data_IF_708818287885
#
_entry.id   IF_708818287885
#
_cell.length_a   1.000
_cell.length_b   1.000
_cell.length_c   1.000
_cell.angle_alpha   90.00
_cell.angle_beta   90.00
_cell.angle_gamma   90.00
#
_symmetry.space_group_name_H-M   'P 1'
#
loop_
_entity.id
_entity.type
_entity.pdbx_description
1 polymer ?
#
# COMPACT_ATOMS: atom_id res chain seq x y z
N UNK A 1 -5.05 -1.86 -33.27
CA UNK A 1 -3.60 -1.94 -33.28
C UNK A 1 -2.82 -0.89 -33.56
N UNK A 2 -2.27 -0.88 -34.92
CA UNK A 2 -1.46 0.32 -35.13
C UNK A 2 -1.43 1.33 -34.48
N UNK A 3 -2.66 2.11 -34.07
CA UNK A 3 -2.45 3.54 -33.17
C UNK A 3 -2.12 3.15 -31.42
N UNK A 4 -2.75 1.91 -31.17
CA UNK A 4 -2.33 1.44 -29.42
C UNK A 4 -0.83 1.32 -29.77
N UNK A 5 -0.25 0.85 -30.60
CA UNK A 5 1.40 0.54 -31.03
C UNK A 5 1.87 1.57 -30.76
N UNK A 6 1.81 2.83 -31.69
CA UNK A 6 2.30 3.97 -31.63
C UNK A 6 1.99 4.52 -30.36
N UNK A 7 0.89 4.59 -29.86
CA UNK A 7 0.91 5.19 -28.52
C UNK A 7 1.87 4.76 -27.12
N UNK A 8 1.88 3.14 -27.26
CA UNK A 8 2.99 2.27 -26.51
C UNK A 8 4.39 2.86 -26.64
N UNK A 9 4.58 2.81 -27.71
CA UNK A 9 5.96 3.27 -28.51
C UNK A 9 6.22 4.67 -28.39
N UNK A 10 5.50 5.71 -28.09
CA UNK A 10 5.60 7.52 -27.78
C UNK A 10 5.82 7.21 -26.38
N UNK A 11 4.61 6.64 -25.28
CA UNK A 11 5.41 6.08 -23.84
C UNK A 11 6.52 5.53 -23.80
N UNK A 12 7.03 4.56 -24.38
CA UNK A 12 7.97 4.13 -24.19
C UNK A 12 9.56 5.08 -24.03
N UNK A 13 9.12 6.16 -25.20
CA UNK A 13 10.27 6.98 -25.84
C UNK A 13 10.15 8.10 -25.22
N UNK A 14 9.15 8.46 -24.24
CA UNK A 14 9.05 9.51 -23.19
C UNK A 14 9.86 8.93 -21.91
N UNK A 15 9.49 8.18 -21.30
CA UNK A 15 10.57 7.38 -20.21
C UNK A 15 11.79 7.28 -20.48
N UNK A 16 12.21 6.70 -21.69
CA UNK A 16 13.82 6.33 -22.51
C UNK A 16 14.64 7.07 -21.54
N UNK A 17 14.24 8.31 -21.81
CA UNK A 17 15.40 9.57 -21.84
C UNK A 17 15.67 9.87 -19.83
N UNK A 18 14.75 9.59 -19.28
CA UNK A 18 15.22 9.98 -17.74
C UNK A 18 14.97 8.76 -16.88
N UNK A 19 14.33 7.70 -17.33
CA UNK A 19 14.14 6.25 -16.22
C UNK A 19 15.05 5.51 -15.60
N UNK A 20 16.38 6.38 -15.50
CA UNK A 20 17.30 5.59 -14.92
C UNK A 20 17.03 6.67 -13.59
N UNK A 21 17.00 7.99 -13.92
CA UNK A 21 16.86 8.87 -12.97
C UNK A 21 15.25 9.16 -12.33
N UNK A 22 14.34 8.24 -13.14
CA UNK A 22 13.46 8.40 -12.06
C UNK A 22 12.90 6.91 -11.53
N UNK A 23 13.81 5.29 -11.68
CA UNK A 23 13.79 4.87 -10.67
C UNK A 23 14.36 5.10 -9.72
N UNK A 24 15.65 6.03 -9.96
CA UNK A 24 16.99 6.00 -8.40
C UNK A 24 16.00 6.70 -7.70
N UNK A 25 15.16 7.51 -8.30
CA UNK A 25 14.05 8.52 -7.30
C UNK A 25 13.30 7.48 -6.72
N UNK A 26 12.37 6.85 -7.54
CA UNK A 26 11.30 6.14 -6.61
C UNK A 26 12.07 5.29 -5.95
N UNK A 27 13.23 4.33 -6.26
CA UNK A 27 13.95 3.73 -5.12
C UNK A 27 14.71 4.63 -3.67
N UNK A 28 14.70 5.60 -3.83
CA UNK A 28 15.12 6.19 -2.86
C UNK A 28 14.18 7.00 -1.94
N UNK A 29 13.32 7.65 -2.56
CA UNK A 29 11.64 7.80 -1.91
C UNK A 29 10.74 6.78 -1.15
N UNK A 30 10.98 5.97 -1.84
CA UNK A 30 10.07 4.67 -1.16
C UNK A 30 10.90 4.13 0.10
N UNK A 31 12.72 4.25 0.10
CA UNK A 31 13.40 3.93 1.37
C UNK A 31 12.92 4.80 2.29
N UNK A 32 12.93 6.17 2.16
CA UNK A 32 12.55 7.27 2.78
C UNK A 32 11.49 7.20 3.27
N UNK A 33 10.59 7.00 2.81
CA UNK A 33 8.73 6.87 3.12
C UNK A 33 9.38 5.96 4.33
N UNK A 34 9.58 4.01 4.10
CA UNK A 34 9.59 3.18 4.68
C UNK A 34 10.66 3.53 6.29
N UNK A 35 11.92 3.88 5.62
CA UNK A 35 13.00 4.26 6.96
C UNK A 35 12.81 5.45 7.87
N UNK A 36 12.16 6.38 7.19
CA UNK A 36 12.45 8.05 7.80
C UNK A 36 10.62 8.29 8.25
N UNK A 37 9.79 8.08 7.03
CA UNK A 37 8.51 9.00 7.23
C UNK A 37 7.38 7.93 8.15
N UNK A 38 7.80 6.61 7.97
CA UNK A 38 6.56 5.91 8.48
C UNK A 38 7.06 5.66 10.00
N UNK A 39 8.09 5.97 10.43
CA UNK A 39 8.54 5.46 11.42
C UNK A 39 8.16 7.08 12.53
N UNK A 40 8.21 8.62 11.65
CA UNK A 40 7.93 9.66 12.34
C UNK A 40 6.44 9.75 12.59
N UNK A 41 5.59 9.11 11.33
CA UNK A 41 4.25 9.14 11.14
C UNK A 41 3.41 8.45 13.04
N UNK A 42 4.23 6.98 12.50
CA UNK A 42 4.11 6.41 14.03
C UNK A 42 4.34 6.54 15.45
N UNK A 43 5.71 7.54 15.57
CA UNK A 43 5.98 8.30 16.46
C UNK A 43 5.13 9.50 16.93
N UNK A 44 4.47 10.25 15.87
CA UNK A 44 3.55 11.46 15.73
C UNK A 44 2.25 10.88 16.90
N UNK A 45 1.57 9.29 16.65
CA UNK A 45 0.43 9.03 16.76
C UNK A 45 0.72 8.22 17.74
N UNK A 46 1.69 8.03 18.46
CA UNK A 46 2.23 7.62 19.71
C UNK A 46 2.12 8.68 20.53
N UNK A 47 2.84 9.43 20.41
CA UNK A 47 2.74 11.15 21.23
C UNK A 47 1.87 11.56 21.21
N UNK A 48 0.31 11.02 20.16
CA UNK A 48 -1.04 11.88 20.54
C UNK A 48 -1.91 10.76 21.50
N UNK A 49 -1.34 9.38 21.59
CA UNK A 49 -1.85 8.20 22.71
C UNK A 49 -1.58 8.63 23.89
N UNK A 50 -0.12 8.53 23.87
CA UNK A 50 0.67 9.32 25.32
C UNK A 50 -0.19 10.24 26.13
N UNK A 51 -0.08 11.43 25.28
CA UNK A 51 -0.51 12.51 26.14
C UNK A 51 -1.70 12.66 26.56
N UNK A 52 -2.40 11.65 26.30
CA UNK A 52 -4.27 11.39 26.48
C UNK A 52 -3.87 10.01 27.88
N UNK A 53 -2.48 9.57 27.80
CA UNK A 53 -2.37 8.36 29.26
C UNK A 53 -3.39 7.06 28.45
N UNK A 54 -3.25 7.22 26.73
CA UNK A 54 -3.49 5.80 26.11
C UNK A 54 -2.15 5.03 25.73
N UNK A 55 -2.24 3.45 25.90
CA UNK A 55 -1.32 2.78 25.19
C UNK A 55 -1.55 2.53 23.96
N UNK A 56 -3.19 2.73 23.46
CA UNK A 56 -3.19 1.71 22.43
C UNK A 56 -4.52 2.48 21.84
N UNK A 57 -5.22 2.41 20.73
CA UNK A 57 -6.43 2.70 20.15
C UNK A 57 -7.55 1.75 20.33
N UNK A 58 -8.90 1.65 21.08
CA UNK A 58 -9.83 0.48 20.96
C UNK A 58 -10.96 1.35 20.85
N UNK A 59 -12.35 0.68 20.80
CA UNK A 59 -13.46 0.68 20.32
C UNK A 59 -13.76 1.59 21.74
N UNK A 60 -13.52 1.27 22.85
CA UNK A 60 -13.45 1.86 24.08
C UNK A 60 -12.93 3.31 24.46
N UNK A 61 -11.60 3.12 23.85
CA UNK A 61 -10.46 4.64 24.29
C UNK A 61 -10.61 5.18 22.97
N UNK A 62 -11.33 5.17 21.90
CA UNK A 62 -11.79 5.82 20.46
C UNK A 62 -12.24 7.23 20.71
N UNK A 63 -13.49 7.16 21.45
CA UNK A 63 -14.24 8.15 22.00
C UNK A 63 -13.59 9.01 22.61
N UNK A 64 -12.78 8.54 23.78
CA UNK A 64 -12.07 9.12 24.71
C UNK A 64 -10.70 9.84 23.61
N UNK A 65 -10.04 9.60 22.55
CA UNK A 65 -9.09 10.05 22.00
C UNK A 65 -9.58 10.81 21.68
N UNK A 66 -11.15 10.56 20.55
CA UNK A 66 -11.41 12.38 19.36
C UNK A 66 -11.69 12.92 19.80
N UNK A 67 -12.62 13.02 21.84
CA UNK A 67 -12.69 14.35 22.25
C UNK A 67 -11.90 15.34 22.80
N UNK A 68 -10.00 15.21 22.66
CA UNK A 68 -9.08 15.67 23.13
C UNK A 68 -9.31 16.40 21.56
N UNK A 69 -8.80 18.19 22.23
CA UNK A 69 -8.45 18.77 21.11
C UNK A 69 -6.87 18.81 20.33
N UNK A 70 -5.88 18.22 21.38
CA UNK A 70 -4.52 17.84 20.96
C UNK A 70 -4.56 16.97 19.75
N UNK A 71 -5.58 15.61 20.17
CA UNK A 71 -5.54 14.59 19.30
C UNK A 71 -5.80 15.40 17.82
N UNK A 72 -6.59 16.04 17.67
CA UNK A 72 -6.66 16.87 16.27
C UNK A 72 -5.70 17.43 15.50
N UNK A 73 -4.77 18.16 16.32
CA UNK A 73 -3.51 18.84 16.09
C UNK A 73 -2.90 17.64 15.41
N UNK A 74 -2.56 16.80 16.11
CA UNK A 74 -1.50 15.11 15.58
C UNK A 74 -1.93 14.97 14.25
N UNK A 75 -3.07 14.73 14.29
CA UNK A 75 -4.05 13.64 12.87
C UNK A 75 -3.87 14.75 12.01
N UNK A 76 -3.77 16.44 11.82
CA UNK A 76 -3.73 17.55 10.67
C UNK A 76 -2.07 16.97 10.72
N UNK A 77 -1.30 17.43 11.80
CA UNK A 77 -0.04 17.25 11.31
C UNK A 77 0.43 16.00 10.20
N UNK A 78 -0.31 14.54 10.79
CA UNK A 78 -0.20 13.22 10.35
C UNK A 78 -0.71 13.72 8.48
N UNK A 79 -1.55 13.88 8.63
CA UNK A 79 -2.50 13.89 7.50
C UNK A 79 -2.18 15.09 6.37
N UNK A 80 -1.40 16.08 7.12
CA UNK A 80 -1.01 17.27 6.11
C UNK A 80 0.77 16.46 5.69
N UNK A 81 0.81 16.10 6.58
CA UNK A 81 2.66 15.48 6.35
C UNK A 81 2.54 14.35 5.03
N UNK A 82 1.69 13.47 5.47
CA UNK A 82 0.95 12.01 4.50
C UNK A 82 0.93 12.74 2.87
N UNK A 83 0.27 14.20 2.97
CA UNK A 83 -0.53 14.78 1.60
C UNK A 83 0.94 15.80 0.93
N UNK A 84 1.53 16.53 1.62
CA UNK A 84 2.35 16.69 1.26
C UNK A 84 3.89 15.70 0.58
N UNK A 85 3.75 15.08 1.39
CA UNK A 85 5.03 13.71 0.91
C UNK A 85 4.34 13.37 -0.43
N UNK A 86 3.52 12.84 -0.76
CA UNK A 86 2.93 12.27 -1.34
C UNK A 86 2.78 13.26 -2.64
N UNK A 87 2.51 14.63 -2.87
CA UNK A 87 2.50 15.80 -3.41
C UNK A 87 3.93 15.90 -3.97
N UNK A 88 5.13 15.63 -3.29
CA UNK A 88 6.48 16.18 -3.47
C UNK A 88 6.61 14.42 -4.74
N UNK A 89 6.07 13.43 -4.30
CA UNK A 89 6.32 12.49 -5.27
C UNK A 89 6.30 12.42 -6.64
N UNK A 90 4.43 13.23 -6.50
CA UNK A 90 3.70 13.40 -7.86
C UNK A 90 4.69 14.48 -8.45
N UNK A 91 5.06 15.63 -7.98
CA UNK A 91 5.64 16.84 -8.45
C UNK A 91 7.30 16.12 -9.27
N UNK A 92 7.62 15.11 -8.46
CA UNK A 92 8.81 14.57 -9.25
C UNK A 92 9.02 13.96 -10.19
N UNK A 93 7.34 13.05 -10.21
CA UNK A 93 7.23 12.03 -11.38
C UNK A 93 7.00 13.14 -12.57
N UNK A 94 5.83 14.00 -12.18
CA UNK A 94 5.78 14.96 -13.49
C UNK A 94 6.49 15.50 -14.30
N UNK A 95 7.81 16.55 -13.42
CA UNK A 95 8.45 17.59 -13.91
C UNK A 95 9.33 16.10 -14.32
N UNK A 96 9.82 14.77 -14.30
CA UNK A 96 10.64 14.06 -15.07
C UNK A 96 10.03 13.68 -15.92
N UNK A 97 8.89 13.32 -16.28
CA UNK A 97 8.06 13.30 -17.42
C UNK A 97 7.90 14.35 -18.66
N UNK A 98 7.86 15.29 -17.72
CA UNK A 98 7.70 16.45 -18.55
C UNK A 98 9.21 17.19 -19.53
N UNK A 99 10.17 16.72 -18.37
CA UNK A 99 11.67 16.90 -18.68
C UNK A 99 11.91 16.01 -20.31
N UNK A 100 11.17 14.65 -20.26
CA UNK A 100 11.14 13.68 -21.28
C UNK A 100 10.91 14.30 -22.49
N UNK A 101 9.98 14.94 -22.06
CA UNK A 101 8.61 14.92 -22.98
C UNK A 101 9.35 16.40 -24.11
N UNK A 102 10.57 17.11 -23.10
CA UNK A 102 11.09 18.07 -23.89
C UNK A 102 12.49 17.97 -24.44
N UNK A 103 12.77 16.66 -24.12
CA UNK A 103 14.15 15.81 -24.63
C UNK A 103 15.48 16.46 -24.04
N UNK A 104 14.80 16.54 -22.24
CA UNK A 104 15.41 17.02 -21.37
C UNK A 104 16.16 16.75 -20.82
N UNK A 105 17.37 16.04 -20.35
CA UNK A 105 18.29 15.33 -19.28
C UNK A 105 17.72 15.75 -17.87
N UNK A 106 17.27 15.24 -16.91
CA UNK A 106 16.73 15.79 -15.13
C UNK A 106 17.76 15.06 -14.59
N UNK A 107 18.70 15.28 -14.20
CA UNK A 107 19.80 14.82 -13.01
C UNK A 107 18.80 14.34 -11.62
N UNK A 108 19.26 13.39 -11.12
CA UNK A 108 18.31 13.22 -9.56
C UNK A 108 18.33 14.51 -8.84
N UNK A 109 19.15 15.35 -8.44
CA UNK A 109 19.19 15.99 -7.70
C UNK A 109 18.57 17.47 -8.17
N UNK A 110 18.28 17.74 -9.80
CA UNK A 110 17.62 18.70 -9.90
C UNK A 110 16.20 18.19 -9.82
N UNK A 111 16.18 16.93 -10.27
CA UNK A 111 14.40 16.06 -9.93
C UNK A 111 14.18 16.78 -8.71
N UNK A 112 15.01 16.33 -6.69
CA UNK A 112 14.07 16.38 -6.35
C UNK A 112 14.29 18.07 -5.90
N UNK A 113 15.24 18.62 -6.23
CA UNK A 113 15.29 20.23 -6.02
C UNK A 113 13.57 20.82 -6.68
N UNK A 114 13.80 20.12 -7.74
CA UNK A 114 12.44 21.03 -8.58
C UNK A 114 11.11 20.46 -7.77
N UNK A 115 11.11 19.05 -7.80
CA UNK A 115 9.95 18.28 -7.18
C UNK A 115 9.59 19.45 -5.50
N UNK A 116 10.30 19.63 -4.92
CA UNK A 116 10.31 19.84 -3.35
C UNK A 116 10.20 21.86 -3.69
N UNK A 117 10.79 22.61 -4.59
CA UNK A 117 10.70 23.68 -5.19
C UNK A 117 8.96 23.61 -5.38
N UNK A 118 8.52 22.73 -6.23
CA UNK A 118 7.06 22.87 -6.90
C UNK A 118 6.16 22.35 -5.47
N UNK A 119 6.91 21.36 -4.70
CA UNK A 119 5.53 21.33 -4.12
C UNK A 119 5.42 22.17 -2.83
N UNK A 120 6.44 22.56 -2.47
CA UNK A 120 6.35 23.78 -1.24
C UNK A 120 5.13 25.11 -2.14
N UNK A 121 5.32 25.60 -3.01
CA UNK A 121 4.26 25.81 -3.75
C UNK A 121 2.59 26.24 -2.93
N UNK A 122 2.09 24.61 -2.48
CA UNK A 122 1.13 24.29 -1.55
C UNK A 122 1.00 25.09 -0.30
N UNK A 123 2.17 25.77 0.16
CA UNK A 123 1.96 25.88 1.42
C UNK A 123 2.16 27.45 1.24
N UNK A 124 2.85 28.24 -0.03
CA UNK A 124 2.70 29.35 -0.27
C UNK A 124 1.52 29.96 -0.70
N UNK A 125 0.93 29.28 -1.56
CA UNK A 125 -0.19 29.79 -1.68
C UNK A 125 -1.60 29.33 -1.47
N UNK A 126 -1.58 28.39 -0.07
CA UNK A 126 -2.54 27.78 1.07
C UNK A 126 -3.76 27.39 0.35
N UNK A 127 -3.09 26.17 -0.84
CA UNK A 127 -3.88 25.45 -1.17
C UNK A 127 -4.38 24.17 -0.30
N UNK A 128 -5.07 24.41 1.14
CA UNK A 128 -5.57 23.70 1.54
C UNK A 128 -6.69 22.36 0.62
N UNK A 129 -7.20 22.63 -0.24
CA UNK A 129 -8.42 22.07 -1.28
C UNK A 129 -7.26 21.04 -1.42
N UNK A 130 -5.91 21.49 -2.02
CA UNK A 130 -5.02 20.29 -2.89
C UNK A 130 -4.93 19.98 -1.97
N UNK A 131 -4.29 19.69 -0.66
CA UNK A 131 -4.10 18.31 0.30
C UNK A 131 -5.37 17.81 0.18
N UNK A 132 -6.43 18.12 0.87
CA UNK A 132 -8.01 17.54 0.77
C UNK A 132 -7.74 16.30 -0.64
N UNK A 133 -7.51 16.68 -1.73
CA UNK A 133 -7.57 16.12 -3.17
C UNK A 133 -6.53 14.57 -3.35
N UNK A 134 -5.62 15.84 -2.57
CA UNK A 134 -4.92 14.60 -2.71
C UNK A 134 -4.69 13.04 -1.60
N UNK A 135 -5.29 13.58 -0.27
CA UNK A 135 -5.86 12.58 0.43
C UNK A 135 -6.92 11.65 -0.16
N UNK A 136 -7.80 11.78 -1.31
CA UNK A 136 -8.46 11.51 -2.24
C UNK A 136 -8.33 10.36 -3.35
N UNK A 137 -6.80 11.07 -3.50
CA UNK A 137 -6.37 10.47 -4.94
C UNK A 137 -5.12 9.34 -4.27
N UNK A 138 -4.66 9.30 -3.16
CA UNK A 138 -3.84 8.23 -2.84
C UNK A 138 -4.87 7.11 -2.45
N UNK A 139 -5.85 7.25 -1.92
CA UNK A 139 -6.87 5.64 -2.27
C UNK A 139 -6.83 4.93 -3.57
N UNK A 140 -7.23 5.94 -4.46
CA UNK A 140 -8.03 5.96 -5.83
C UNK A 140 -6.28 5.08 -6.83
N UNK A 141 -5.27 5.96 -6.27
CA UNK A 141 -4.20 5.55 -7.15
C UNK A 141 -3.82 3.96 -6.55
N UNK A 142 -3.75 3.71 -4.91
CA UNK A 142 -3.28 2.59 -4.16
C UNK A 142 -4.30 1.49 -4.11
N UNK A 143 -5.72 1.83 -4.69
CA UNK A 143 -6.26 0.42 -4.09
C UNK A 143 -6.44 -0.15 -5.41
N UNK A 144 -5.91 0.42 -6.88
CA UNK A 144 -5.72 -0.74 -7.95
C UNK A 144 -4.35 -1.33 -7.90
N UNK A 145 -3.74 -1.27 -7.23
CA UNK A 145 -2.23 -1.97 -6.66
C UNK A 145 -2.17 -1.70 -5.18
N UNK A 146 -2.06 -3.11 -4.80
CA UNK A 146 -2.06 -3.80 -3.57
C UNK A 146 -0.79 -3.19 -2.60
N UNK A 147 -1.07 -1.82 -2.76
CA UNK A 147 0.58 -1.49 -1.43
C UNK A 147 0.19 -1.81 -0.03
N UNK A 148 0.21 -2.98 0.14
CA UNK A 148 0.08 -3.78 1.75
C UNK A 148 0.70 -2.51 2.76
N UNK A 149 1.76 -1.74 2.53
CA UNK A 149 2.18 -0.88 3.20
C UNK A 149 1.70 0.78 3.90
N UNK A 150 0.95 0.95 2.70
CA UNK A 150 0.13 2.27 3.17
C UNK A 150 -1.27 1.92 4.07
N UNK A 151 -1.96 0.03 3.69
CA UNK A 151 -3.24 0.51 4.21
C UNK A 151 -3.64 -0.17 5.61
N UNK A 152 -2.04 0.04 6.49
CA UNK A 152 -1.98 0.40 8.26
C UNK A 152 -3.20 1.44 8.40
N UNK A 153 -3.53 2.50 7.57
CA UNK A 153 -4.17 3.46 8.14
C UNK A 153 -5.62 3.88 7.46
N UNK A 154 -6.33 2.49 7.21
CA UNK A 154 -7.45 1.98 6.73
C UNK A 154 -8.51 2.50 8.21
N UNK A 155 -9.70 3.07 7.60
CA UNK A 155 -10.92 3.02 8.76
C UNK A 155 -10.67 1.17 9.54
N UNK A 156 -10.55 1.42 10.76
CA UNK A 156 -10.67 0.80 11.79
C UNK A 156 -11.54 -0.94 11.45
N UNK A 157 -11.33 -1.88 10.95
CA UNK A 157 -11.89 -2.80 10.59
C UNK A 157 -13.69 -2.86 11.08
N UNK A 158 -13.82 -3.09 12.00
CA UNK A 158 -15.07 -2.82 12.96
C UNK A 158 -16.08 -2.07 12.64
N UNK A 159 -15.49 -0.83 12.21
CA UNK A 159 -16.10 0.48 11.47
C UNK A 159 -16.88 0.03 10.01
N UNK A 160 -15.93 -0.61 9.30
CA UNK A 160 -16.23 -1.49 7.99
C UNK A 160 -17.24 -2.39 8.23
N UNK A 161 -16.76 -3.06 8.97
CA UNK A 161 -17.83 -4.21 9.24
C UNK A 161 -19.02 -3.60 9.93
N UNK A 162 -19.29 -2.92 10.84
CA UNK A 162 -20.55 -2.36 11.33
C UNK A 162 -21.51 -1.89 10.04
N UNK A 163 -20.60 -0.95 8.99
CA UNK A 163 -20.96 0.05 7.93
C UNK A 163 -21.57 -1.09 6.67
N UNK A 164 -21.06 -2.18 6.73
CA UNK A 164 -20.97 -3.55 5.98
C UNK A 164 -22.38 -4.61 5.88
N UNK A 165 -22.42 -4.46 7.38
CA UNK A 165 -23.59 -5.07 8.11
C UNK A 165 -24.95 -3.83 7.79
N UNK A 166 -24.98 -3.22 7.89
CA UNK A 166 -25.94 -2.56 7.82
C UNK A 166 -26.48 -2.02 5.91
N UNK A 167 -26.77 -2.72 5.04
CA UNK A 167 -27.51 -2.52 3.74
C UNK A 167 -27.47 -0.84 3.00
N UNK A 168 -28.33 -0.08 3.98
CA UNK A 168 -28.28 0.89 4.04
C UNK A 168 -27.23 1.94 3.89
N UNK A 169 -26.24 1.60 5.10
CA UNK A 169 -24.92 2.66 5.40
C UNK A 169 -23.87 2.03 4.80
N UNK A 170 -24.37 0.41 4.24
CA UNK A 170 -23.07 0.28 3.02
C UNK A 170 -22.86 0.92 1.75
N UNK A 171 -24.31 0.91 1.39
CA UNK A 171 -25.04 1.84 0.02
C UNK A 171 -24.07 3.49 -0.10
N UNK A 172 -24.56 3.65 1.27
CA UNK A 172 -24.22 5.42 1.62
C UNK A 172 -22.89 5.41 1.29
N UNK A 173 -22.06 4.43 1.87
CA UNK A 173 -20.26 4.56 2.27
C UNK A 173 -20.32 4.28 0.43
N UNK A 174 -20.28 2.75 -0.35
CA UNK A 174 -19.85 2.87 -1.39
C UNK A 174 -20.25 4.17 -1.94
N UNK A 175 -21.20 4.51 -2.10
CA UNK A 175 -21.92 5.61 -2.89
C UNK A 175 -21.02 6.69 -2.87
N UNK A 176 -21.41 7.07 -1.73
CA UNK A 176 -20.33 8.59 -1.17
C UNK A 176 -18.50 8.47 -2.01
N UNK A 177 -17.80 6.86 -1.62
CA UNK A 177 -17.25 6.86 -2.43
C UNK A 177 -16.57 7.21 -3.97
N UNK A 178 -17.99 6.36 -4.52
CA UNK A 178 -17.90 6.46 -6.25
C UNK A 178 -18.19 7.89 -6.22
N UNK A 179 -19.06 8.52 -5.63
CA UNK A 179 -19.55 10.09 -6.07
C UNK A 179 -17.92 10.64 -5.92
N UNK A 180 -17.36 10.67 -4.94
CA UNK A 180 -15.97 11.35 -4.92
C UNK A 180 -15.06 10.93 -5.96
N UNK A 181 -14.91 9.83 -6.13
CA UNK A 181 -14.00 9.57 -7.57
C UNK A 181 -14.44 10.06 -8.92
N UNK A 182 -15.61 9.63 -8.87
CA UNK A 182 -16.21 10.55 -10.32
C UNK A 182 -15.88 12.00 -10.21
N UNK A 183 -16.31 12.71 -9.39
CA UNK A 183 -15.76 14.30 -8.82
C UNK A 183 -14.74 14.72 -9.21
N UNK A 184 -13.62 14.04 -8.43
CA UNK A 184 -12.32 14.04 -8.32
C UNK A 184 -11.49 13.82 -10.22
N UNK A 185 -12.17 13.07 -10.65
CA UNK A 185 -11.73 12.34 -11.84
C UNK A 185 -11.51 14.03 -12.88
N UNK A 186 -12.48 14.48 -13.14
CA UNK A 186 -12.66 16.15 -13.35
C UNK A 186 -11.42 17.29 -13.09
N UNK A 187 -10.58 16.71 -12.13
CA UNK A 187 -9.20 17.19 -11.77
C UNK A 187 -8.07 16.61 -12.16
N UNK A 188 -8.13 15.94 -13.10
CA UNK A 188 -7.05 14.78 -12.77
C UNK A 188 -5.84 15.46 -13.85
N UNK A 189 -6.21 16.42 -14.58
CA UNK A 189 -4.89 17.06 -15.15
C UNK A 189 -4.35 18.58 -14.37
N UNK A 190 -4.94 18.78 -13.34
CA UNK A 190 -4.96 19.80 -12.06
C UNK A 190 -3.62 20.00 -11.84
N UNK A 191 -2.96 18.33 -11.13
CA UNK A 191 -1.48 18.34 -11.10
C UNK A 191 -0.33 18.90 -12.05
N UNK A 192 -0.71 18.21 -13.08
CA UNK A 192 0.02 19.01 -14.34
C UNK A 192 0.07 20.52 -14.23
N UNK A 193 -1.13 20.73 -14.62
CA UNK A 193 -1.28 22.83 -14.62
C UNK A 193 -0.50 23.32 -13.19
N UNK A 194 -1.04 23.05 -11.91
CA UNK A 194 -0.16 22.89 -10.71
C UNK A 194 1.47 23.06 -10.81
N UNK A 195 1.74 21.83 -11.48
CA UNK A 195 3.07 21.81 -11.43
C UNK A 195 4.08 22.39 -12.52
N UNK A 196 3.49 22.44 -13.93
CA UNK A 196 4.02 23.33 -14.79
C UNK A 196 3.89 24.52 -15.22
N UNK A 197 2.80 25.20 -15.04
CA UNK A 197 2.15 26.47 -15.07
C UNK A 197 2.03 27.65 -14.05
N UNK A 198 2.90 26.93 -12.61
CA UNK A 198 2.60 28.19 -11.60
C UNK A 198 1.71 28.83 -11.60
N UNK A 199 0.19 28.10 -11.56
CA UNK A 199 -1.04 28.48 -10.80
C UNK A 199 -1.34 27.78 -9.71
N UNK A 200 -2.63 28.53 -9.19
CA UNK A 200 -2.64 27.82 -7.56
C UNK A 200 -3.98 27.06 -8.04
N UNK A 201 -3.93 25.73 -7.25
CA UNK A 201 -5.24 25.37 -7.37
C UNK A 201 -6.44 25.12 -7.82
N UNK A 202 -6.53 26.21 -7.12
CA UNK A 202 -8.52 26.85 -7.81
C UNK A 202 -8.21 27.26 -9.04
N UNK A 203 -6.93 27.51 -10.01
CA UNK A 203 -7.03 27.57 -11.50
C UNK A 203 -6.53 26.90 -12.33
N UNK A 204 -6.06 25.89 -11.15
CA UNK A 204 -5.32 24.61 -11.90
C UNK A 204 -7.22 23.57 -12.21
N UNK A 205 -7.89 23.60 -11.05
CA UNK A 205 -8.97 22.67 -11.36
C UNK A 205 -10.17 23.34 -12.41
N UNK A 206 -9.77 24.49 -12.55
CA UNK A 206 -10.59 25.26 -13.48
C UNK A 206 -10.15 24.94 -15.20
N UNK A 207 -9.21 25.33 -15.47
CA UNK A 207 -8.37 24.51 -16.68
C UNK A 207 -8.61 23.11 -16.61
N UNK A 208 -8.45 21.89 -15.73
CA UNK A 208 -8.57 20.45 -15.89
C UNK A 208 -9.82 20.17 -16.31
N UNK A 209 -10.84 21.02 -15.37
CA UNK A 209 -12.28 20.72 -15.93
C UNK A 209 -12.13 21.22 -17.24
N UNK A 210 -11.78 22.43 -17.88
CA UNK A 210 -11.98 22.72 -19.47
C UNK A 210 -11.46 22.17 -20.45
N UNK A 211 -9.93 21.75 -20.02
CA UNK A 211 -9.16 20.55 -20.93
C UNK A 211 -9.82 19.19 -21.28
N UNK A 212 -10.63 18.53 -19.96
CA UNK A 212 -11.53 17.44 -20.30
C UNK A 212 -12.78 17.65 -20.91
N UNK A 213 -12.93 19.17 -20.99
CA UNK A 213 -14.48 18.96 -21.64
C UNK A 213 -15.49 17.66 -21.86
N UNK A 214 -15.83 17.84 -22.69
CA UNK A 214 -16.68 15.96 -22.94
C UNK A 214 -16.05 15.19 -23.36
N UNK A 215 -14.99 15.18 -22.80
CA UNK A 215 -13.88 13.79 -22.86
C UNK A 215 -13.78 12.53 -21.84
N UNK A 216 -14.53 13.59 -20.86
CA UNK A 216 -14.51 12.64 -19.30
C UNK A 216 -14.62 11.32 -19.29
N UNK A 217 -15.56 10.70 -20.15
CA UNK A 217 -15.71 9.32 -19.97
C UNK A 217 -14.94 8.69 -20.83
N UNK A 218 -14.54 9.01 -21.90
CA UNK A 218 -13.43 8.20 -22.72
C UNK A 218 -12.13 8.64 -22.05
N UNK A 219 -11.33 9.65 -21.35
CA UNK A 219 -10.84 9.77 -20.31
C UNK A 219 -10.17 8.94 -19.49
N UNK A 220 -11.62 9.08 -18.49
CA UNK A 220 -11.92 7.68 -17.52
C UNK A 220 -11.78 6.36 -18.23
N UNK A 221 -12.49 6.06 -19.54
CA UNK A 221 -12.09 4.81 -20.03
C UNK A 221 -10.36 4.18 -20.28
N UNK A 222 -10.32 5.27 -20.61
CA UNK A 222 -8.13 5.08 -21.39
C UNK A 222 -7.24 4.81 -19.89
N UNK A 223 -7.89 5.67 -19.05
CA UNK A 223 -6.79 5.83 -17.54
C UNK A 223 -7.37 4.54 -17.01
N UNK A 224 -8.19 3.61 -16.68
CA UNK A 224 -8.78 2.96 -16.22
C UNK A 224 -8.28 1.75 -16.80
N UNK A 225 -8.45 1.51 -18.46
CA UNK A 225 -8.05 0.81 -19.35
C UNK A 225 -6.36 0.76 -19.13
N UNK A 226 -6.24 1.54 -18.92
CA UNK A 226 -4.06 1.76 -18.73
C UNK A 226 -3.95 1.26 -17.16
N UNK A 227 -4.22 1.55 -16.21
CA UNK A 227 -4.33 0.81 -15.15
C UNK A 227 -4.77 -0.45 -14.98
N UNK A 228 -5.56 -1.27 -15.45
CA UNK A 228 -6.11 -2.19 -15.60
C UNK A 228 -5.10 -3.38 -16.33
N UNK A 229 -4.61 -2.84 -17.20
CA UNK A 229 -3.75 -3.50 -18.26
C UNK A 229 -2.15 -3.47 -17.44
N UNK A 230 -1.56 -2.64 -16.71
CA UNK A 230 -0.43 -2.61 -15.89
C UNK A 230 -0.72 -3.48 -14.62
N UNK A 231 -2.05 -3.36 -13.79
CA UNK A 231 -2.22 -4.51 -13.11
C UNK A 231 -2.00 -6.09 -13.91
N UNK A 232 -2.88 -6.10 -14.99
CA UNK A 232 -2.87 -7.36 -15.49
C UNK A 232 -1.81 -8.00 -15.83
N UNK A 233 -0.62 -7.04 -16.35
CA UNK A 233 0.81 -7.49 -16.34
C UNK A 233 1.61 -8.22 -14.96
N UNK A 234 1.62 -7.53 -14.17
CA UNK A 234 1.61 -7.86 -12.84
C UNK A 234 0.97 -8.95 -12.22
N UNK A 235 0.28 -9.27 -12.38
CA UNK A 235 -0.22 -10.50 -11.54
C UNK A 235 0.34 -11.44 -12.58
N UNK A 236 -0.02 -11.28 -14.13
CA UNK A 236 0.23 -12.26 -14.95
C UNK A 236 1.43 -13.05 -15.18
N UNK A 237 2.84 -12.12 -14.05
CA UNK A 237 3.93 -12.53 -13.15
C UNK A 237 3.92 -13.19 -12.52
N UNK A 238 3.34 -12.37 -11.37
CA UNK A 238 2.76 -13.14 -10.44
C UNK A 238 2.43 -15.16 -10.49
N UNK A 239 1.45 -14.91 -11.38
CA UNK A 239 0.38 -16.19 -11.83
C UNK A 239 1.59 -16.87 -12.46
N UNK A 240 2.51 -16.72 -12.94
CA UNK A 240 3.49 -17.42 -14.11
C UNK A 240 4.92 -17.88 -13.36
N UNK A 241 5.19 -16.94 -12.08
CA UNK A 241 6.27 -17.39 -11.26
C UNK A 241 5.71 -18.51 -10.61
N UNK A 242 4.84 -18.14 -9.81
CA UNK A 242 3.77 -19.33 -8.99
C UNK A 242 3.58 -20.72 -9.89
N UNK A 243 3.04 -20.51 -11.09
CA UNK A 243 3.20 -21.57 -11.83
C UNK A 243 4.60 -22.08 -12.32
N UNK A 244 5.68 -21.90 -12.52
CA UNK A 244 7.49 -22.07 -12.45
C UNK A 244 7.59 -22.53 -11.15
N UNK A 245 7.55 -22.20 -9.68
CA UNK A 245 7.37 -23.01 -8.32
C UNK A 245 6.86 -23.93 -8.14
N UNK A 246 5.61 -24.22 -9.00
CA UNK A 246 4.75 -25.36 -8.89
C UNK A 246 5.51 -26.74 -9.87
N UNK A 247 5.84 -26.08 -10.71
CA UNK A 247 6.24 -26.97 -11.74
C UNK A 247 8.20 -27.58 -11.31
N UNK A 248 8.65 -26.62 -10.92
CA UNK A 248 10.18 -26.74 -10.16
C UNK A 248 9.78 -27.54 -8.99
N UNK A 249 8.65 -27.47 -8.52
CA UNK A 249 8.74 -28.76 -7.08
C UNK A 249 8.11 -30.12 -7.45
N UNK A 250 7.36 -29.99 -8.55
CA UNK A 250 7.23 -31.10 -8.73
C UNK A 250 8.00 -32.05 -9.65
N UNK A 251 8.62 -31.32 -10.20
CA UNK A 251 10.40 -31.96 -11.02
C UNK A 251 11.39 -32.28 -10.40
N UNK A 252 11.80 -31.53 -9.21
CA UNK A 252 12.64 -31.36 -8.48
C UNK A 252 12.61 -32.41 -6.92
N UNK A 253 13.71 -33.04 -6.37
CA UNK A 253 13.61 -33.60 -5.03
C UNK A 253 13.14 -32.55 -4.26
N UNK A 254 12.02 -33.19 -2.96
CA UNK A 254 11.97 -31.37 -2.35
C UNK A 254 12.68 -31.58 -1.03
N UNK A 255 13.78 -32.36 -1.06
CA UNK A 255 14.89 -31.86 0.18
C UNK A 255 16.40 -31.83 -0.57
N UNK A 256 16.86 -31.80 -1.91
CA UNK A 256 17.81 -31.61 -2.03
C UNK A 256 17.99 -30.06 -2.56
N UNK A 257 19.03 -29.39 -1.98
CA UNK A 257 20.32 -28.60 -2.01
C UNK A 257 19.83 -27.62 -3.44
N UNK A 258 19.65 -27.98 -4.46
CA UNK A 258 19.42 -27.59 -5.95
C UNK A 258 18.21 -27.25 -5.85
N UNK A 259 17.63 -27.83 -5.67
CA UNK A 259 15.73 -27.13 -5.91
C UNK A 259 15.36 -26.49 -4.54
N UNK A 260 16.16 -26.15 -3.39
CA UNK A 260 16.06 -25.27 -2.86
C UNK A 260 16.67 -23.72 -2.84
N UNK A 261 17.57 -23.83 -4.10
CA UNK A 261 18.30 -23.02 -4.44
C UNK A 261 17.59 -21.97 -5.69
N UNK A 262 16.88 -22.59 -6.59
CA UNK A 262 16.26 -22.54 -7.75
C UNK A 262 15.00 -21.84 -7.48
N UNK A 263 14.37 -22.72 -6.04
CA UNK A 263 12.89 -22.03 -5.81
C UNK A 263 13.24 -20.90 -4.96
N UNK A 264 14.19 -20.66 -4.35
CA UNK A 264 14.78 -19.35 -4.02
C UNK A 264 14.91 -18.23 -4.85
N UNK A 265 15.89 -18.19 -6.18
CA UNK A 265 16.53 -17.95 -7.29
C UNK A 265 14.93 -17.58 -8.18
N UNK A 266 13.55 -18.12 -8.08
CA UNK A 266 12.80 -17.91 -8.64
C UNK A 266 12.19 -16.19 -7.38
N UNK A 267 12.07 -17.07 -6.28
CA UNK A 267 10.78 -16.34 -5.25
C UNK A 267 12.01 -14.83 -5.38
N UNK A 268 13.22 -14.71 -5.32
CA UNK A 268 14.14 -13.48 -5.39
C UNK A 268 13.53 -12.82 -7.11
N UNK A 269 13.81 -13.34 -7.70
CA UNK A 269 13.43 -12.87 -9.39
C UNK A 269 11.66 -12.15 -9.21
N UNK A 270 11.17 -12.97 -8.06
CA UNK A 270 9.50 -12.42 -8.16
C UNK A 270 9.30 -11.22 -7.70
N UNK A 271 10.45 -10.85 -6.45
CA UNK A 271 10.49 -10.02 -5.07
C UNK A 271 10.77 -9.04 -5.87
N UNK A 272 12.03 -9.14 -6.67
CA UNK A 272 12.36 -7.96 -7.36
C UNK A 272 11.52 -7.11 -8.64
N UNK A 273 10.48 -8.18 -9.34
CA UNK A 273 9.93 -7.77 -10.13
C UNK A 273 8.79 -6.71 -9.87
N UNK A 274 8.24 -7.38 -8.71
CA UNK A 274 7.72 -6.84 -7.56
C UNK A 274 7.71 -5.07 -7.71
N UNK A 275 9.06 -5.23 -6.60
CA UNK A 275 9.96 -4.31 -6.39
C UNK A 275 9.90 -3.28 -7.54
N UNK A 276 10.24 -3.43 -8.74
CA UNK A 276 9.93 -2.76 -9.63
C UNK A 276 8.93 -2.28 -10.06
N UNK A 277 7.66 -3.08 -9.93
CA UNK A 277 6.76 -2.58 -10.41
C UNK A 277 6.00 -2.02 -9.45
N UNK A 278 6.42 -1.76 -8.30
CA UNK A 278 6.21 -1.40 -7.24
C UNK A 278 6.48 0.29 -7.22
N UNK A 279 8.16 0.31 -8.00
CA UNK A 279 8.22 1.68 -8.45
C UNK A 279 8.26 2.61 -8.85
N UNK A 280 6.96 1.58 -10.40
CA UNK A 280 6.76 2.62 -11.74
C UNK A 280 4.87 2.32 -11.54
N UNK A 281 4.39 2.00 -10.72
CA UNK A 281 3.22 1.76 -10.27
C UNK A 281 2.43 3.25 -11.04
N UNK A 282 3.05 4.32 -9.92
CA UNK A 282 2.21 5.99 -10.23
C UNK A 282 3.15 6.54 -10.94
N UNK A 283 4.78 5.87 -11.26
CA UNK A 283 5.04 7.14 -12.59
C UNK A 283 4.24 6.46 -13.60
N UNK A 284 3.76 5.30 -14.33
CA UNK A 284 2.95 5.25 -15.16
C UNK A 284 1.47 5.23 -15.10
N UNK A 285 0.84 5.76 -14.36
CA UNK A 285 -0.48 6.05 -13.94
C UNK A 285 -0.08 7.79 -14.80
N UNK A 286 0.41 8.43 -14.21
CA UNK A 286 1.10 9.97 -14.76
C UNK A 286 1.54 9.80 -15.91
N UNK A 287 2.00 8.89 -16.43
CA UNK A 287 2.74 8.97 -17.80
C UNK A 287 1.29 8.71 -18.66
N UNK A 288 0.23 7.92 -18.59
CA UNK A 288 -1.45 8.00 -19.37
C UNK A 288 -1.41 9.16 -19.02
N UNK A 289 -1.60 10.17 -17.75
CA UNK A 289 -2.52 11.05 -18.04
C UNK A 289 -1.88 12.43 -18.45
N UNK A 290 -0.08 12.44 -18.15
CA UNK A 290 1.07 13.18 -18.76
C UNK A 290 0.55 13.25 -20.92
N UNK A 291 -0.06 11.87 -21.34
CA UNK A 291 0.07 11.69 -22.24
C UNK A 291 -1.51 12.24 -22.88
N UNK A 292 -2.08 12.33 -22.28
CA UNK A 292 -4.00 12.94 -22.73
C UNK A 292 -3.51 14.36 -22.09
N UNK A 293 -3.22 14.81 -21.24
CA UNK A 293 -2.92 16.20 -21.66
C UNK A 293 -2.07 17.17 -22.24
N UNK A 294 -1.19 16.33 -22.05
CA UNK A 294 -0.49 16.90 -24.12
C UNK A 294 -1.49 17.25 -25.02
N UNK A 295 -1.85 15.55 -25.24
CA UNK A 295 -2.42 15.95 -26.78
C UNK A 295 -4.01 16.56 -26.51
N UNK A 296 -4.03 16.78 -25.47
CA UNK A 296 -5.09 17.93 -25.64
C UNK A 296 -4.88 19.27 -25.42
N UNK A 297 -3.74 19.81 -24.97
CA UNK A 297 -3.11 21.07 -25.33
C UNK A 297 -2.85 21.29 -26.30
N UNK A 298 -2.00 20.64 -27.55
CA UNK A 298 -2.11 20.49 -28.96
C UNK A 298 -2.92 20.32 -29.79
N UNK A 299 -4.31 19.79 -29.12
CA UNK A 299 -5.36 19.45 -30.11
C UNK A 299 -6.33 21.10 -29.61
N UNK A 300 -6.32 21.98 -28.47
CA UNK A 300 -6.63 22.94 -28.37
C UNK A 300 -6.07 24.47 -28.37
N UNK A 301 -4.84 24.10 -29.32
CA UNK A 301 -3.79 25.14 -29.27
C UNK A 301 -3.20 25.84 -28.35
N UNK A 302 -3.59 25.64 -27.06
CA UNK A 302 -2.80 25.98 -25.66
C UNK A 302 -1.62 25.43 -26.00
N UNK A 303 -0.49 26.62 -25.31
CA UNK A 303 0.94 26.68 -25.13
C UNK A 303 1.44 26.03 -24.23
N UNK A 304 1.97 24.44 -24.83
CA UNK A 304 2.77 23.80 -23.87
C UNK A 304 4.06 24.10 -23.20
N UNK A 305 3.60 24.24 -22.04
CA UNK A 305 5.32 24.51 -21.07
C UNK A 305 6.42 24.19 -21.64
N UNK A 306 7.93 25.06 -21.38
CA UNK A 306 8.66 25.42 -22.06
C UNK A 306 9.56 24.74 -21.22
N UNK A 307 10.77 24.08 -21.85
CA UNK A 307 11.84 23.26 -20.90
C UNK A 307 12.44 24.35 -19.65
N UNK A 308 12.52 23.34 -18.30
CA UNK A 308 12.70 24.01 -17.29
C UNK A 308 14.36 24.74 -17.34
N UNK A 309 14.08 25.68 -16.80
CA UNK A 309 15.25 27.00 -16.64
C UNK A 309 16.04 26.60 -15.89
N UNK A 310 17.02 27.03 -15.57
CA UNK A 310 18.85 26.71 -14.33
C UNK A 310 18.69 24.91 -13.97
N UNK A 311 18.71 24.04 -14.76
CA UNK A 311 19.22 22.82 -14.79
C UNK A 311 20.39 22.67 -14.69
N UNK A 312 21.55 23.63 -15.43
CA UNK A 312 22.62 23.92 -15.68
C UNK A 312 23.49 23.74 -14.46
N UNK A 313 23.05 24.59 -13.34
CA UNK A 313 24.01 24.28 -11.77
C UNK A 313 23.74 23.05 -11.13
N UNK A 314 22.41 22.22 -11.35
CA UNK A 314 22.30 20.83 -10.37
C UNK A 314 23.27 19.91 -11.58
N UNK A 315 23.67 20.45 -13.06
CA UNK A 315 24.71 19.51 -13.71
C UNK A 315 25.95 20.06 -13.11
N UNK A 316 26.47 20.74 -13.26
CA UNK A 316 27.63 20.73 -12.52
C UNK A 316 27.66 20.06 -11.24
N UNK A 317 27.16 20.49 -10.32
CA UNK A 317 27.19 19.60 -9.05
C UNK A 317 27.64 17.90 -9.55
N UNK A 318 27.14 17.27 -10.30
CA UNK A 318 27.24 15.86 -10.96
C UNK A 318 28.72 15.95 -12.18
N UNK A 319 28.81 17.01 -12.21
CA UNK A 319 29.72 16.85 -13.28
C UNK A 319 31.40 16.69 -12.45
N UNK A 320 31.22 17.02 -11.25
CA UNK A 320 32.44 17.13 -10.29
C UNK A 320 32.39 16.23 -9.09
N UNK A 321 33.79 15.47 -8.72
CA UNK A 321 33.76 14.55 -7.16
C UNK A 321 33.13 13.59 -7.57
N UNK A 322 32.38 13.06 -6.60
CA UNK A 322 31.97 12.02 -6.39
C UNK A 322 30.84 11.14 -6.83
N UNK A 323 30.01 12.17 -6.86
CA UNK A 323 28.77 12.36 -8.31
C UNK A 323 29.15 11.91 -9.10
N UNK A 324 29.88 12.78 -10.02
CA UNK A 324 30.43 12.17 -10.75
C UNK A 324 30.91 10.75 -11.50
N UNK A 325 31.77 10.38 -10.39
CA UNK A 325 31.88 9.21 -10.52
C UNK A 325 30.90 8.13 -10.56
N UNK A 326 30.00 8.15 -9.67
CA UNK A 326 28.77 7.11 -9.32
C UNK A 326 27.87 7.75 -10.52
N UNK A 327 27.90 8.38 -11.13
CA UNK A 327 26.97 9.00 -12.40
C UNK A 327 27.68 7.59 -13.60
N UNK A 328 28.88 7.98 -13.48
CA UNK A 328 29.64 7.17 -14.92
C UNK A 328 29.75 5.80 -14.38
N UNK A 329 29.77 5.33 -13.59
CA UNK A 329 29.93 3.85 -13.05
C UNK A 329 28.40 3.11 -12.31
N UNK A 330 27.33 3.92 -12.54
CA UNK A 330 25.98 3.86 -12.13
C UNK A 330 25.47 2.40 -12.64
N UNK A 331 25.86 2.05 -14.16
CA UNK A 331 25.38 0.48 -14.23
C UNK A 331 26.49 -0.38 -14.22
N UNK A 332 27.72 -0.08 -13.52
CA UNK A 332 28.45 -1.29 -12.88
C UNK A 332 28.06 -1.28 -11.43
N UNK A 333 28.22 -0.32 -10.70
CA UNK A 333 27.14 -0.35 -9.77
C UNK A 333 26.23 -1.31 -9.64
N UNK A 334 24.97 -1.09 -10.56
CA UNK A 334 23.60 -1.83 -10.40
C UNK A 334 24.03 -2.97 -10.80
N UNK A 335 24.98 -3.71 -11.42
CA UNK A 335 25.60 -4.84 -11.73
C UNK A 335 25.79 -5.22 -10.38
N UNK A 336 26.82 -4.74 -10.11
CA UNK A 336 27.52 -5.59 -8.81
C UNK A 336 26.36 -5.46 -7.72
N UNK A 337 25.65 -4.48 -7.50
CA UNK A 337 24.56 -4.76 -6.24
C UNK A 337 23.67 -6.04 -7.02
N UNK A 338 23.38 -6.13 -7.70
CA UNK A 338 22.45 -7.20 -8.61
C UNK A 338 23.62 -8.48 -8.07
N UNK A 339 24.69 -8.43 -8.42
CA UNK A 339 25.63 -9.68 -7.88
C UNK A 339 25.40 -10.12 -6.32
N UNK A 340 25.75 -8.86 -5.86
CA UNK A 340 25.59 -8.92 -4.19
C UNK A 340 24.13 -9.42 -3.99
N UNK A 341 23.48 -8.95 -4.79
CA UNK A 341 22.16 -9.59 -3.35
C UNK A 341 21.56 -10.86 -4.57
N UNK A 342 22.40 -11.55 -5.16
CA UNK A 342 22.17 -12.85 -5.81
C UNK A 342 22.98 -13.67 -5.17
N UNK A 343 24.48 -13.03 -4.44
CA UNK A 343 24.72 -13.76 -3.56
C UNK A 343 24.93 -13.93 -1.95
N UNK A 344 24.06 -12.62 -1.38
CA UNK A 344 23.84 -13.11 -0.24
C UNK A 344 22.19 -13.69 -0.15
N UNK A 345 21.38 -13.79 -1.46
CA UNK A 345 20.33 -15.23 -1.16
C UNK A 345 20.92 -16.13 -1.23
N UNK A 346 22.05 -16.24 -2.26
CA UNK A 346 22.69 -17.58 -2.20
C UNK A 346 22.89 -18.31 -0.58
N UNK A 347 23.77 -17.20 0.23
CA UNK A 347 24.79 -17.34 1.33
C UNK A 347 23.48 -17.85 2.04
N UNK A 348 22.53 -16.81 2.09
CA UNK A 348 21.09 -17.22 3.26
C UNK A 348 20.68 -18.89 2.54
N UNK A 349 20.35 -18.85 1.36
CA UNK A 349 20.22 -20.24 1.42
C UNK A 349 21.04 -21.29 1.74
N UNK A 350 21.96 -21.33 1.74
CA UNK A 350 23.16 -22.48 2.03
C UNK A 350 23.25 -22.20 3.40
N UNK A 351 23.45 -21.40 4.41
CA UNK A 351 23.82 -21.22 5.34
C UNK A 351 22.32 -21.63 6.42
N UNK A 352 21.33 -21.81 6.23
CA UNK A 352 19.68 -21.80 6.36
C UNK A 352 19.87 -23.32 6.05
N UNK A 353 20.01 -24.18 5.47
CA UNK A 353 20.14 -25.47 5.05
C UNK A 353 21.14 -26.21 5.79
N UNK A 354 21.99 -25.63 6.58
CA UNK A 354 23.29 -25.88 7.63
C UNK A 354 22.42 -25.53 8.97
N UNK A 355 20.93 -24.85 9.21
CA UNK A 355 21.03 -24.69 10.49
C UNK A 355 22.30 -23.20 11.34
N UNK A 356 22.78 -22.41 10.37
CA UNK A 356 23.87 -21.67 11.05
C UNK A 356 22.98 -20.30 10.73
N UNK A 357 22.18 -20.20 10.23
CA UNK A 357 21.39 -18.96 10.23
C UNK A 357 19.96 -19.40 10.58
N UNK A 358 19.14 -19.63 11.31
CA UNK A 358 17.78 -19.19 12.04
C UNK A 358 17.57 -17.85 12.03
N UNK A 359 16.76 -17.04 10.74
CA UNK A 359 16.41 -15.92 10.81
C UNK A 359 14.90 -16.45 10.50
N UNK A 360 14.03 -16.65 10.77
CA UNK A 360 12.72 -16.89 11.08
C UNK A 360 11.81 -17.00 9.76
N UNK A 361 12.58 -17.16 9.11
CA UNK A 361 11.59 -16.89 7.23
C UNK A 361 11.40 -18.42 7.17
N UNK A 362 12.02 -19.26 7.57
CA UNK A 362 11.64 -20.70 7.44
C UNK A 362 10.90 -21.34 8.83
N UNK A 363 9.47 -20.45 9.01
CA UNK A 363 8.76 -21.01 10.28
C UNK A 363 8.28 -22.29 9.83
N UNK A 364 8.54 -23.06 9.94
CA UNK A 364 7.54 -24.46 10.01
C UNK A 364 6.42 -24.03 9.48
N UNK A 365 5.90 -24.68 9.35
CA UNK A 365 4.02 -24.79 8.68
C UNK A 365 3.57 -24.99 10.57
N UNK A 366 2.73 -23.73 11.29
CA UNK A 366 2.62 -24.42 12.39
C UNK A 366 0.91 -24.73 12.08
N UNK A 367 0.79 -25.57 12.69
CA UNK A 367 -0.97 -25.97 12.70
C UNK A 367 -1.38 -25.56 14.23
N UNK A 368 -2.53 -24.46 13.97
CA UNK A 368 -3.19 -23.83 14.62
C UNK A 368 -4.47 -24.67 15.08
N UNK A 369 -5.03 -25.27 15.99
CA UNK A 369 -6.42 -25.45 16.23
C UNK A 369 -6.83 -24.76 16.82
N UNK A 370 -8.39 -24.74 15.66
CA UNK A 370 -9.38 -23.73 15.95
C UNK A 370 -10.24 -23.89 17.07
N UNK A 371 -10.61 -23.09 18.06
CA UNK A 371 -11.37 -23.43 19.41
C UNK A 371 -10.80 -24.94 19.90
N UNK A 372 -9.38 -24.79 19.85
CA UNK A 372 -9.18 -26.59 20.11
C UNK A 372 -9.39 -27.56 19.04
N UNK A 373 -9.21 -28.81 19.19
CA UNK A 373 -9.79 -29.86 18.18
C UNK A 373 -11.33 -30.21 18.33
N UNK A 374 -12.08 -29.10 17.54
CA UNK A 374 -12.94 -29.03 17.70
C UNK A 374 -14.16 -29.71 16.64
N UNK A 375 -13.02 -30.30 15.91
CA UNK A 375 -14.07 -31.40 14.95
C UNK A 375 -14.37 -32.62 15.51
N UNK A 376 -13.50 -32.82 16.77
CA UNK A 376 -13.61 -34.13 17.21
C UNK A 376 -14.26 -33.88 18.95
N UNK A 377 -13.93 -32.53 19.43
CA UNK A 377 -14.70 -32.16 21.16
C UNK A 377 -15.11 -31.13 20.76
N UNK A 378 -16.04 -30.64 21.49
CA UNK A 378 -16.84 -29.10 21.84
C UNK A 378 -15.96 -27.71 21.58
N UNK A 379 -16.09 -27.38 21.37
CA UNK A 379 -15.03 -26.01 20.89
C UNK A 379 -15.59 -25.32 21.91
N UNK A 380 -14.06 -24.47 22.48
CA UNK A 380 -13.85 -23.18 23.51
C UNK A 380 -13.64 -24.17 24.77
N UNK A 381 -13.54 -25.55 24.69
CA UNK A 381 -13.96 -26.64 26.06
C UNK A 381 -12.40 -27.06 26.50
N UNK A 382 -12.21 -27.44 28.09
CA UNK A 382 -10.71 -27.95 28.22
C UNK A 382 -10.49 -29.85 27.22
N UNK A 383 -11.73 -30.57 26.90
CA UNK A 383 -11.50 -31.81 26.24
C UNK A 383 -10.53 -31.44 24.79
N UNK A 384 -11.29 -29.90 24.23
CA UNK A 384 -11.08 -29.55 23.13
C UNK A 384 -9.31 -29.46 22.98
N UNK A 385 -9.54 -28.96 23.57
CA UNK A 385 -7.42 -28.30 24.06
C UNK A 385 -6.73 -29.50 24.05
N UNK A 386 -6.94 -29.83 25.29
CA UNK A 386 -6.51 -31.47 25.13
C UNK A 386 -6.61 -32.38 23.94
N UNK A 387 -7.13 -32.34 23.67
CA UNK A 387 -7.28 -32.95 21.96
C UNK A 387 -6.31 -32.28 21.23
N UNK A 388 -6.16 -31.15 20.67
CA UNK A 388 -5.33 -30.07 20.23
C UNK A 388 -3.99 -30.28 20.23
N UNK A 389 -3.21 -30.70 21.60
CA UNK A 389 -2.40 -31.66 21.97
C UNK A 389 -1.95 -33.12 21.83
N UNK A 390 -3.20 -33.52 21.95
CA UNK A 390 -2.88 -34.88 21.64
C UNK A 390 -2.29 -35.21 20.14
N UNK A 391 -2.98 -34.56 19.22
CA UNK A 391 -2.75 -34.55 17.62
C UNK A 391 -1.48 -33.83 17.18
N UNK A 392 -1.27 -32.88 18.27
CA UNK A 392 0.20 -32.82 18.09
C UNK A 392 0.18 -30.99 17.16
N UNK A 393 -0.91 -30.31 17.41
CA UNK A 393 -1.52 -28.65 17.35
C UNK A 393 0.10 -28.23 17.84
N UNK A 394 0.50 -27.02 17.00
CA UNK A 394 1.77 -26.20 18.15
C UNK A 394 0.91 -25.14 18.75
N UNK A 395 -0.06 -24.82 18.15
CA UNK A 395 -1.04 -24.00 18.64
C UNK A 395 -2.84 -24.18 19.29
N UNK A 396 -2.94 -24.00 20.03
CA UNK A 396 -4.81 -23.80 20.07
C UNK A 396 -5.42 -22.66 20.40
N UNK A 397 -5.97 -22.18 19.21
CA UNK A 397 -6.80 -20.84 19.38
C UNK A 397 -8.12 -20.88 19.97
N UNK A 398 -8.42 -19.78 21.20
CA UNK A 398 -9.80 -19.77 21.87
C UNK A 398 -10.22 -18.17 21.79
N UNK A 399 -11.32 -18.26 21.82
CA UNK A 399 -12.14 -16.96 21.74
C UNK A 399 -12.75 -16.69 23.15
N UNK A 400 -12.53 -15.37 23.73
CA UNK A 400 -12.91 -14.95 25.04
C UNK A 400 -14.21 -13.99 24.86
N UNK A 401 -15.26 -13.95 25.52
CA UNK A 401 -15.75 -12.72 25.51
C UNK A 401 -15.99 -11.81 27.26
N UNK A 402 -16.62 -11.49 27.62
CA UNK A 402 -16.76 -10.38 28.84
C UNK A 402 -18.18 -10.65 29.45
N UNK A 403 -18.44 -11.34 30.36
CA UNK A 403 -19.96 -11.38 30.99
C UNK A 403 -20.36 -10.15 31.58
N UNK A 404 -21.44 -9.38 31.94
CA UNK A 404 -22.25 -8.09 32.35
C UNK A 404 -21.28 -7.88 33.93
N UNK A 405 -20.76 -8.47 34.84
CA UNK A 405 -19.92 -8.90 35.86
C UNK A 405 -18.59 -8.41 35.56
N UNK A 406 -18.32 -8.87 34.22
CA UNK A 406 -16.94 -8.40 34.13
C UNK A 406 -15.77 -9.54 33.94
N UNK A 407 -16.42 -11.08 34.30
CA UNK A 407 -15.75 -12.23 34.28
C UNK A 407 -15.82 -12.18 32.73
N UNK A 408 -14.25 -12.91 32.55
CA UNK A 408 -13.71 -13.20 31.30
C UNK A 408 -13.89 -14.93 31.24
N UNK A 409 -14.66 -15.23 30.03
CA UNK A 409 -15.46 -16.85 29.33
C UNK A 409 -14.60 -17.01 27.99
N UNK A 410 -14.37 -18.20 28.21
CA UNK A 410 -14.70 -18.75 26.70
C UNK A 410 -15.59 -19.44 26.12
N UNK A 411 -15.82 -18.36 25.01
CA UNK A 411 -17.44 -18.52 23.92
C UNK A 411 -16.93 -17.60 23.07
N UNK A 412 -17.09 -18.17 21.69
CA UNK A 412 -17.25 -17.88 20.36
C UNK A 412 -18.42 -16.94 20.15
N UNK A 413 -19.72 -17.74 20.11
CA UNK A 413 -21.26 -16.88 19.52
C UNK A 413 -21.09 -15.72 20.77
N UNK A 414 -21.62 -14.68 20.97
CA UNK A 414 -22.36 -13.81 21.40
C UNK A 414 -23.49 -14.14 21.74
N UNK A 415 -24.11 -15.19 21.80
CA UNK A 415 -25.47 -15.72 22.62
C UNK A 415 -25.00 -17.02 22.91
N UNK A 416 -25.37 -17.48 23.94
CA UNK A 416 -25.21 -18.89 24.55
C UNK A 416 -26.53 -19.72 24.21
N UNK A 417 -27.30 -19.48 23.02
CA UNK A 417 -27.83 -20.81 23.18
C UNK A 417 -27.39 -21.85 22.09
N UNK A 418 -26.97 -21.77 21.21
CA UNK A 418 -26.21 -22.73 20.77
C UNK A 418 -25.54 -24.04 21.46
N UNK A 419 -25.09 -23.60 22.35
CA UNK A 419 -23.71 -23.87 23.01
C UNK A 419 -24.56 -24.54 24.28
N UNK A 420 -25.51 -23.99 24.71
CA UNK A 420 -25.47 -24.35 26.54
C UNK A 420 -27.13 -23.97 26.14
N UNK A 421 -27.80 -23.74 25.73
CA UNK A 421 -29.27 -23.80 25.34
C UNK A 421 -30.03 -22.64 26.02
N UNK A 422 -29.28 -21.48 26.57
CA UNK A 422 -30.05 -20.27 27.27
C UNK A 422 -29.74 -19.14 26.51
N UNK A 423 -30.92 -18.59 25.83
CA UNK A 423 -31.43 -17.70 25.17
C UNK A 423 -31.67 -15.95 25.62
N UNK A 424 -29.78 -15.82 26.28
CA UNK A 424 -29.32 -14.54 26.71
C UNK A 424 -27.89 -14.55 25.84
N UNK A 425 -27.90 -13.47 25.65
CA UNK A 425 -26.27 -13.10 25.07
C UNK A 425 -25.21 -12.56 26.28
N UNK A 426 -23.94 -12.64 26.42
CA UNK A 426 -23.03 -13.12 27.02
C UNK A 426 -22.76 -11.91 27.93
N UNK A 427 -22.94 -10.55 27.79
CA UNK A 427 -22.94 -9.42 28.16
C UNK A 427 -24.14 -9.11 28.72
N UNK A 428 -25.55 -9.69 28.97
CA UNK A 428 -26.57 -9.79 29.71
C UNK A 428 -26.62 -10.50 31.23
N UNK A 429 -25.50 -11.53 30.91
CA UNK A 429 -25.52 -12.58 32.00
C UNK A 429 -24.27 -12.54 32.92
N UNK A 430 -24.52 -12.77 34.52
CA UNK A 430 -23.57 -12.58 35.41
C UNK A 430 -22.70 -14.26 35.36
N UNK A 431 -21.38 -14.50 35.71
CA UNK A 431 -20.45 -15.39 35.96
C UNK A 431 -21.25 -16.63 36.88
N UNK A 432 -21.87 -16.37 37.98
CA UNK A 432 -22.40 -16.94 38.80
C UNK A 432 -23.96 -17.21 37.85
N UNK A 433 -24.72 -17.31 36.97
CA UNK A 433 -25.68 -17.67 36.49
C UNK A 433 -25.30 -18.42 35.53
N UNK A 434 -24.16 -18.34 34.66
CA UNK A 434 -23.42 -19.45 33.70
C UNK A 434 -22.44 -20.48 33.94
N UNK A 435 -21.92 -20.20 35.21
CA UNK A 435 -20.86 -20.96 35.58
C UNK A 435 -21.22 -22.81 35.55
N UNK A 436 -22.10 -23.03 35.68
CA UNK A 436 -22.88 -24.30 35.80
C UNK A 436 -23.62 -25.17 34.46
N UNK A 437 -23.40 -24.39 34.03
CA UNK A 437 -24.25 -24.58 32.28
C UNK A 437 -23.46 -25.27 31.51
N UNK A 438 -24.02 -26.77 31.22
CA UNK A 438 -23.43 -27.27 30.20
C UNK A 438 -23.36 -26.80 28.59
N UNK A 439 -22.18 -26.93 28.47
CA UNK A 439 -21.20 -26.38 27.30
C UNK A 439 -20.79 -27.45 26.41
N UNK A 440 -21.20 -28.90 26.42
CA UNK A 440 -20.25 -30.02 25.83
C UNK A 440 -21.79 -30.49 25.37
N UNK A 441 -22.45 -31.20 25.84
CA UNK A 441 -23.87 -31.80 25.41
C UNK A 441 -24.63 -31.39 24.08
N UNK A 442 -24.38 -30.56 23.80
CA UNK A 442 -24.36 -29.76 22.46
C UNK A 442 -23.83 -30.53 21.39
N UNK A 443 -22.89 -30.98 22.30
CA UNK A 443 -21.67 -31.49 20.34
C UNK A 443 -21.94 -32.89 20.72
N UNK A 444 -21.84 -33.65 21.89
CA UNK A 444 -22.32 -35.21 22.18
C UNK A 444 -22.28 -35.54 23.60
N UNK A 445 -23.21 -36.20 23.70
CA UNK A 445 -23.75 -36.55 25.53
C UNK A 445 -22.51 -36.57 26.27
N UNK A 446 -21.42 -37.38 25.70
CA UNK A 446 -20.61 -37.76 26.68
C UNK A 446 -19.82 -36.95 26.97
N UNK A 447 -19.86 -35.54 27.00
CA UNK A 447 -19.01 -34.04 27.32
C UNK A 447 -19.83 -33.42 28.09
N UNK A 448 -20.92 -33.69 28.87
CA UNK A 448 -22.11 -33.15 29.65
C UNK A 448 -21.12 -32.68 30.91
#
# INVERSE_FOLDING_TARGET
MKKIIRYLRYAFRLLKLNIGTLLVFELLYKFVSMAVFKPLLSGLMKLALKAQGLSYLSDETMGTFLKAPLTWVFLVLIVFGMAFFTLFDICCIICCIHASFRKQEMPLLALIRQGFKTSLRVIYQRNIIMMLYLLIIIPMTHALVISGYITKFTVPQFIVDYIMSHTWLAILYVGFWVFIGLRSFHWIYSLHYFCLENCNFKQARKRSFRLQGKHYWRDMAVVVGWSLACIGIYYGIILFGSWLVSKVNLALPTHDLFSSLTLSGISLLMDVCGAIFFCFDLPLFFLCVSLLFYYYKAASGEKIPGQFKNLDNAYRLTKTGWAKKLYLYRKRIIAISIVVAIGVNFAYTFADKRGVLHMGLDNPVEVTAHRGYSTEYPENTIPAFKGAITVGADWAELDVQQTADGEVIVMHDSSLKRTTGLDKEVWQVTWDEIKNLDNGSWFNKKFQ
#
